data_IF_120086238905
#
_entry.id   IF_120086238905
#
_cell.length_a   1.000
_cell.length_b   1.000
_cell.length_c   1.000
_cell.angle_alpha   90.00
_cell.angle_beta   90.00
_cell.angle_gamma   90.00
#
_symmetry.space_group_name_H-M   'P 1'
#
loop_
_entity.id
_entity.type
_entity.pdbx_description
1 polymer ?
#
# COMPACT_ATOMS: atom_id res chain seq x y z
N UNK A 1 11.62 -3.60 -14.92
CA UNK A 1 10.23 -4.51 -14.58
C UNK A 1 10.61 -4.05 -12.93
N UNK A 2 10.45 -3.02 -12.08
CA UNK A 2 10.71 -2.91 -10.74
C UNK A 2 9.46 -1.65 -9.64
N UNK A 3 8.37 -1.19 -10.74
CA UNK A 3 7.42 -0.41 -10.22
C UNK A 3 6.41 -0.70 -9.64
N UNK A 4 5.47 -2.08 -10.42
CA UNK A 4 4.31 -2.68 -10.69
C UNK A 4 4.36 -3.75 -9.64
N UNK A 5 5.36 -4.41 -9.26
CA UNK A 5 5.60 -5.63 -8.81
C UNK A 5 5.03 -5.53 -7.02
N UNK A 6 5.32 -4.11 -6.81
CA UNK A 6 5.06 -3.75 -5.11
C UNK A 6 3.71 -4.15 -4.56
N UNK A 7 2.84 -3.09 -5.48
CA UNK A 7 1.73 -2.98 -5.72
C UNK A 7 0.56 -4.09 -5.06
N UNK A 8 1.40 -4.96 -6.15
CA UNK A 8 0.32 -6.53 -5.85
C UNK A 8 0.81 -6.90 -4.46
N UNK A 9 1.60 -7.02 -3.97
CA UNK A 9 1.86 -7.31 -2.84
C UNK A 9 1.57 -6.68 -1.79
N UNK A 10 1.09 -5.02 -1.90
CA UNK A 10 0.29 -4.17 -1.03
C UNK A 10 -1.12 -4.48 -0.68
N UNK A 11 -1.62 -5.14 -1.71
CA UNK A 11 -3.01 -5.35 -1.88
C UNK A 11 -2.91 -6.90 -0.53
N UNK A 12 -1.94 -7.85 -1.19
CA UNK A 12 -2.24 -9.19 -0.08
C UNK A 12 -2.16 -8.32 1.23
N UNK A 13 -1.18 -7.90 1.78
CA UNK A 13 -0.77 -7.29 2.95
C UNK A 13 -1.77 -6.85 3.34
N UNK A 14 -2.60 -5.57 2.90
CA UNK A 14 -3.46 -5.00 3.56
C UNK A 14 -5.06 -5.50 3.76
N UNK A 15 -4.69 -6.46 2.95
CA UNK A 15 -5.80 -7.64 3.12
C UNK A 15 -6.15 -8.57 4.75
N UNK A 16 -5.12 -8.95 5.40
CA UNK A 16 -4.64 -9.86 5.87
C UNK A 16 -4.12 -9.50 7.29
N UNK A 17 -3.96 -8.45 7.49
CA UNK A 17 -3.12 -7.74 8.98
C UNK A 17 -3.54 -6.74 9.31
N UNK A 18 -3.18 -6.57 10.91
CA UNK A 18 -3.20 -5.73 12.05
C UNK A 18 -2.39 -4.36 11.31
N UNK A 19 -1.35 -4.61 10.50
CA UNK A 19 -0.09 -4.09 10.25
C UNK A 19 -0.61 -3.12 10.19
N UNK A 20 -0.05 -1.36 10.41
CA UNK A 20 -0.65 -0.10 9.64
C UNK A 20 -0.01 0.20 8.29
N UNK A 21 -0.36 1.44 7.65
CA UNK A 21 -0.39 1.35 6.43
C UNK A 21 1.36 1.83 6.19
N UNK A 22 1.54 2.47 7.49
CA UNK A 22 2.75 3.02 7.71
C UNK A 22 3.85 1.74 7.46
N UNK A 23 3.75 0.65 8.88
CA UNK A 23 4.64 -0.73 8.12
C UNK A 23 4.58 -1.43 6.57
N UNK A 24 3.00 -1.13 6.18
CA UNK A 24 3.24 -1.83 4.56
C UNK A 24 4.22 -0.53 3.57
N UNK A 25 3.69 0.68 3.89
CA UNK A 25 4.39 1.58 2.92
C UNK A 25 6.48 1.34 3.16
N UNK A 26 6.52 0.81 4.20
CA UNK A 26 8.37 0.44 4.74
C UNK A 26 8.27 -0.75 4.27
N UNK A 27 7.32 -1.60 3.81
CA UNK A 27 7.93 -3.32 3.59
C UNK A 27 8.17 -3.58 1.97
N UNK A 28 7.05 -2.42 1.44
CA UNK A 28 7.49 -2.38 -0.10
C UNK A 28 8.58 -1.37 -0.20
N UNK A 29 9.08 -0.56 0.11
CA UNK A 29 10.44 0.05 -0.10
C UNK A 29 10.20 1.16 0.11
N UNK A 30 8.68 2.07 0.33
CA UNK A 30 8.28 3.67 0.13
C UNK A 30 8.89 4.48 1.62
N UNK A 31 9.90 5.52 1.72
CA UNK A 31 10.01 5.77 2.75
C UNK A 31 9.07 6.65 3.86
N UNK A 32 8.09 6.87 3.17
CA UNK A 32 6.90 7.47 3.98
C UNK A 32 5.71 7.30 3.22
N UNK A 33 4.62 6.97 4.46
CA UNK A 33 3.31 6.68 4.62
C UNK A 33 2.56 7.44 3.57
N UNK A 34 2.47 9.02 3.48
CA UNK A 34 2.07 9.75 2.52
C UNK A 34 2.47 9.96 1.12
N UNK A 35 3.45 9.52 0.82
CA UNK A 35 3.79 9.51 -0.54
C UNK A 35 3.95 7.97 -1.07
N UNK A 36 3.71 6.74 -0.69
CA UNK A 36 2.96 5.40 -0.74
C UNK A 36 1.47 5.69 -0.88
N UNK A 37 0.51 6.11 -0.25
CA UNK A 37 -0.38 6.58 -0.07
C UNK A 37 -1.17 7.12 -1.76
N UNK A 38 -0.64 8.45 -2.07
CA UNK A 38 -0.56 9.23 -3.20
C UNK A 38 -0.54 7.90 -4.50
N UNK A 39 0.39 7.00 -4.21
CA UNK A 39 0.73 6.11 -5.65
C UNK A 39 0.27 4.93 -4.98
N UNK A 40 -0.45 4.45 -3.96
CA UNK A 40 -1.45 3.46 -3.96
C UNK A 40 -2.50 3.72 -4.38
N UNK A 41 -2.89 4.97 -4.26
CA UNK A 41 -4.69 5.14 -4.78
C UNK A 41 -4.77 5.46 -6.27
N UNK A 42 -3.27 5.88 -6.58
CA UNK A 42 -3.59 6.45 -8.02
C UNK A 42 -3.10 4.80 -9.04
N UNK A 43 -2.58 3.94 -8.22
CA UNK A 43 -2.85 2.44 -9.06
C UNK A 43 -4.18 1.74 -8.83
N UNK A 44 -4.48 1.88 -7.68
CA UNK A 44 -5.65 0.75 -7.45
C UNK A 44 -7.03 1.60 -7.19
N UNK A 45 -7.03 3.19 -7.28
CA UNK A 45 -8.07 3.55 -7.44
C UNK A 45 -8.42 4.09 -5.87
N UNK A 46 -8.37 3.37 -4.98
CA UNK A 46 -8.80 3.80 -3.42
C UNK A 46 -7.68 4.07 -2.65
N UNK A 47 -8.31 4.54 -1.63
CA UNK A 47 -7.01 4.84 -0.75
C UNK A 47 -6.56 3.62 0.20
N UNK A 48 -5.40 3.07 0.81
CA UNK A 48 -4.74 2.04 0.96
C UNK A 48 -5.74 1.97 2.51
N UNK A 49 -6.28 3.03 3.46
CA UNK A 49 -6.86 2.97 4.63
C UNK A 49 -8.36 2.39 4.28
N UNK A 50 -8.90 2.91 2.97
CA UNK A 50 -10.12 2.45 2.37
C UNK A 50 -10.06 0.94 2.31
N UNK A 51 -9.13 0.48 1.61
CA UNK A 51 -8.56 -0.81 1.04
C UNK A 51 -8.41 -1.65 2.46
N UNK A 52 -8.28 -1.39 3.57
CA UNK A 52 -8.42 -2.32 4.71
C UNK A 52 -9.59 -1.99 5.52
N UNK A 53 -10.28 -0.88 5.51
CA UNK A 53 -11.70 -0.66 6.62
C UNK A 53 -12.84 -1.39 6.15
N UNK A 54 -12.60 -1.72 4.22
CA UNK A 54 -13.55 -2.13 3.21
C UNK A 54 -13.82 -3.10 3.01
#
# INVERSE_FOLDING_TARGET
>A
MKRSYRILQDQALLKNTSTSIAEIAYQVGFKDQAYFSRVFSKQVGVSPNEFKNG
#
